data_IF_718316735285
#
_entry.id   IF_718316735285
#
_cell.length_a   1.000
_cell.length_b   1.000
_cell.length_c   1.000
_cell.angle_alpha   90.00
_cell.angle_beta   90.00
_cell.angle_gamma   90.00
#
_symmetry.space_group_name_H-M   'P 1'
#
loop_
_entity.id
_entity.type
_entity.pdbx_description
1 polymer ?
#
# COMPACT_ATOMS: atom_id res chain seq x y z
N UNK A 1 25.55 3.99 4.75
CA UNK A 1 25.58 4.60 5.56
C UNK A 1 24.11 4.45 6.10
N UNK A 2 24.23 4.65 7.41
CA UNK A 2 23.07 4.14 8.79
C UNK A 2 21.94 4.69 8.62
N UNK A 3 20.36 4.24 8.43
CA UNK A 3 18.79 4.87 8.12
C UNK A 3 18.19 5.02 9.24
N UNK A 4 17.47 6.39 9.16
CA UNK A 4 16.44 5.75 9.85
C UNK A 4 15.13 6.15 9.44
N UNK A 5 14.40 5.26 9.70
CA UNK A 5 12.82 4.84 9.22
C UNK A 5 11.40 5.73 9.77
N UNK A 6 11.47 6.75 9.35
CA UNK A 6 9.88 7.11 9.36
C UNK A 6 8.55 7.05 8.64
N UNK A 7 7.57 6.33 10.00
CA UNK A 7 6.12 6.17 9.44
C UNK A 7 5.12 7.39 9.12
N UNK A 8 5.19 8.08 8.16
CA UNK A 8 4.27 9.15 7.89
C UNK A 8 3.18 8.90 7.29
N UNK A 9 2.56 7.59 7.63
CA UNK A 9 1.42 6.96 7.09
C UNK A 9 -0.17 7.61 6.59
N UNK A 10 -0.22 8.87 6.84
CA UNK A 10 -0.91 9.96 6.47
C UNK A 10 0.12 11.43 5.42
N UNK A 11 0.80 10.04 4.47
CA UNK A 11 1.40 11.50 3.53
C UNK A 11 0.08 11.87 2.87
N UNK A 12 -0.57 11.00 2.00
CA UNK A 12 -1.53 11.22 1.27
C UNK A 12 -2.99 12.18 1.94
N UNK A 13 -2.84 12.35 3.32
CA UNK A 13 -3.25 13.70 3.83
C UNK A 13 -2.60 14.72 3.98
N UNK A 14 -1.32 14.73 3.92
CA UNK A 14 -0.39 15.77 4.16
C UNK A 14 -0.30 16.55 2.82
N UNK A 15 0.00 15.50 1.62
CA UNK A 15 -0.09 16.04 0.49
C UNK A 15 -1.46 16.79 -0.12
N UNK A 16 -2.53 16.00 0.20
CA UNK A 16 -3.85 16.53 -0.42
C UNK A 16 -3.85 18.08 0.61
N UNK A 17 -3.79 18.07 1.50
CA UNK A 17 -3.68 19.45 2.46
C UNK A 17 -3.13 20.69 2.04
N UNK A 18 -1.78 19.94 1.22
CA UNK A 18 -0.60 21.34 -0.18
C UNK A 18 -1.44 21.23 -0.36
N UNK A 19 -1.93 21.08 -1.10
CA UNK A 19 -2.70 21.14 -2.81
C UNK A 19 -4.32 21.80 -2.38
N UNK A 20 -4.86 21.84 -1.62
CA UNK A 20 -6.13 21.89 -1.01
C UNK A 20 -6.48 22.70 -0.26
N UNK A 21 -5.54 22.57 0.71
CA UNK A 21 -6.03 23.28 2.42
C UNK A 21 -6.75 22.24 3.15
N UNK A 22 -6.98 21.10 2.74
CA UNK A 22 -7.79 20.19 3.63
C UNK A 22 -7.66 19.59 5.02
N UNK A 23 -8.12 19.86 6.01
CA UNK A 23 -8.19 19.45 7.55
C UNK A 23 -8.49 18.56 7.33
N UNK A 24 -7.24 16.81 7.27
CA UNK A 24 -7.10 15.97 7.65
C UNK A 24 -6.28 14.98 7.90
N UNK A 25 -6.24 14.38 9.12
CA UNK A 25 -5.00 13.73 9.56
C UNK A 25 -5.00 11.88 9.86
N UNK A 26 -4.51 11.42 9.82
CA UNK A 26 -4.62 10.06 10.52
C UNK A 26 -4.40 10.28 11.70
N UNK A 27 -5.27 8.95 12.40
CA UNK A 27 -4.97 9.56 13.73
C UNK A 27 -3.54 8.62 14.12
N UNK A 28 -2.81 8.86 14.94
CA UNK A 28 -1.35 8.43 15.96
C UNK A 28 -1.33 6.84 15.74
N UNK A 29 -2.61 6.50 16.09
CA UNK A 29 -2.61 4.84 16.09
C UNK A 29 -2.32 4.13 14.52
N UNK A 30 -2.57 4.57 13.53
CA UNK A 30 -2.48 4.19 12.19
C UNK A 30 -0.65 3.96 12.08
N UNK A 31 0.24 5.35 12.66
CA UNK A 31 1.22 5.33 12.56
C UNK A 31 2.01 4.16 13.54
N UNK A 32 1.15 4.19 14.81
CA UNK A 32 1.71 3.39 15.85
C UNK A 32 2.16 1.51 14.95
N UNK A 33 0.80 1.42 14.62
CA UNK A 33 0.78 -0.13 14.12
C UNK A 33 1.53 -0.31 12.73
N UNK A 34 2.12 0.62 12.25
CA UNK A 34 2.84 0.35 10.73
C UNK A 34 4.21 0.45 11.11
N UNK A 35 4.55 1.23 12.13
CA UNK A 35 6.13 1.71 12.76
C UNK A 35 6.99 0.27 12.21
N UNK A 36 6.56 -0.81 12.69
CA UNK A 36 7.62 -1.53 12.27
C UNK A 36 7.34 -2.25 10.83
N UNK A 37 6.70 -2.14 9.77
CA UNK A 37 6.72 -2.53 8.50
C UNK A 37 8.03 -2.51 7.97
N UNK A 38 8.65 -1.47 8.22
CA UNK A 38 10.21 -1.17 7.86
C UNK A 38 10.84 -2.32 8.06
N UNK A 39 11.04 -3.41 9.09
CA UNK A 39 12.09 -4.43 9.09
C UNK A 39 12.45 -4.76 7.86
N UNK A 40 11.32 -5.39 6.85
CA UNK A 40 11.43 -6.16 5.56
C UNK A 40 13.11 -5.23 4.60
N UNK A 41 12.91 -3.65 4.79
CA UNK A 41 13.62 -3.00 4.26
C UNK A 41 14.90 -2.42 4.51
N UNK A 42 14.88 -2.43 6.12
CA UNK A 42 15.99 -2.16 7.24
C UNK A 42 16.97 -2.87 6.70
N UNK A 43 18.34 -2.30 6.97
CA UNK A 43 19.96 -3.45 7.21
C UNK A 43 19.74 -3.38 8.87
N UNK A 44 20.99 -4.24 8.84
CA UNK A 44 21.34 -4.11 10.77
C UNK A 44 22.24 -2.91 10.81
N UNK A 45 21.37 -2.57 12.28
CA UNK A 45 22.06 -1.31 13.05
C UNK A 45 20.87 -0.18 12.55
N UNK A 46 20.31 -0.23 11.34
CA UNK A 46 19.61 0.89 11.22
C UNK A 46 18.14 1.27 12.08
N UNK A 47 17.96 2.83 12.15
CA UNK A 47 17.24 2.74 13.33
C UNK A 47 15.24 2.85 12.76
N UNK A 48 14.70 2.47 13.41
CA UNK A 48 13.03 2.12 13.22
C UNK A 48 12.44 3.45 14.04
N UNK A 49 11.37 4.73 13.72
CA UNK A 49 11.41 5.13 14.22
C UNK A 49 10.07 4.36 14.54
N UNK A 50 9.62 4.38 16.32
CA UNK A 50 7.84 3.94 16.66
C UNK A 50 8.06 4.96 17.93
N UNK A 51 6.06 5.24 17.86
CA UNK A 51 6.00 6.08 18.99
C UNK A 51 5.92 5.90 20.68
N UNK A 52 6.39 4.59 21.02
CA UNK A 52 6.56 3.91 21.88
C UNK A 52 7.45 2.88 22.43
N UNK A 53 7.17 2.57 23.53
CA UNK A 53 8.35 1.00 23.61
C UNK A 53 7.87 0.04 23.36
N UNK A 54 8.60 -0.48 23.05
CA UNK A 54 8.45 -2.53 22.44
C UNK A 54 9.02 -3.25 23.82
N UNK A 55 8.77 -4.33 23.59
CA UNK A 55 8.99 -5.27 24.32
C UNK A 55 10.43 -6.17 23.69
N UNK A 56 11.68 -5.99 24.32
CA UNK A 56 12.84 -6.63 24.15
C UNK A 56 12.58 -7.84 23.55
N UNK A 57 11.71 -8.92 24.01
CA UNK A 57 11.21 -9.90 23.25
C UNK A 57 10.88 -9.94 21.77
N UNK A 58 10.20 -9.05 21.27
CA UNK A 58 10.06 -8.88 20.26
C UNK A 58 11.25 -8.93 19.05
N UNK A 59 12.16 -8.02 19.78
CA UNK A 59 13.61 -7.47 18.84
C UNK A 59 14.49 -8.91 19.03
N UNK A 60 14.16 -9.69 19.92
CA UNK A 60 14.96 -10.93 20.32
C UNK A 60 14.30 -12.04 18.91
N UNK A 61 12.97 -12.27 19.14
CA UNK A 61 12.25 -13.16 18.18
C UNK A 61 12.86 -12.48 16.57
N UNK A 62 12.85 -11.27 16.17
CA UNK A 62 13.12 -11.30 14.75
C UNK A 62 14.26 -11.34 14.35
N UNK A 63 15.79 -10.92 15.66
CA UNK A 63 17.09 -12.02 15.66
C UNK A 63 16.87 -13.44 15.25
N UNK A 64 16.47 -13.99 16.05
CA UNK A 64 16.02 -15.40 16.09
C UNK A 64 15.60 -16.06 14.42
N UNK A 65 14.66 -15.03 14.08
CA UNK A 65 14.05 -15.64 12.73
C UNK A 65 14.95 -15.09 11.31
N UNK A 66 16.13 -14.60 11.29
CA UNK A 66 16.93 -14.16 11.05
C UNK A 66 17.19 -13.08 10.10
N UNK A 67 16.18 -11.92 10.47
CA UNK A 67 15.74 -10.79 10.43
C UNK A 67 16.87 -9.42 10.81
N UNK A 68 16.71 -8.44 10.38
CA UNK A 68 17.93 -7.72 10.51
C UNK A 68 17.85 -6.94 12.03
N UNK A 69 19.08 -6.96 12.61
CA UNK A 69 19.01 -6.62 14.16
C UNK A 69 18.75 -4.61 14.00
N UNK A 70 17.86 -4.08 13.74
CA UNK A 70 17.11 -3.12 13.93
C UNK A 70 17.22 -2.41 15.17
N UNK A 71 17.44 -1.08 15.47
CA UNK A 71 17.08 -0.11 16.72
C UNK A 71 15.88 0.36 16.53
N UNK A 72 14.77 -0.16 17.21
CA UNK A 72 13.85 0.87 17.11
C UNK A 72 13.90 1.92 18.64
N UNK A 73 13.58 3.15 18.11
CA UNK A 73 13.22 4.35 19.08
C UNK A 73 12.28 5.27 18.64
N UNK A 74 11.88 5.67 20.07
CA UNK A 74 10.97 6.69 19.86
C UNK A 74 11.64 8.38 20.15
N UNK A 75 13.03 8.53 20.13
CA UNK A 75 13.43 9.65 20.54
C UNK A 75 14.46 9.95 18.93
N UNK A 76 14.79 11.31 18.55
CA UNK A 76 15.44 11.30 18.07
C UNK A 76 16.88 11.53 18.56
N UNK A 77 17.82 11.02 17.57
CA UNK A 77 19.27 11.11 18.03
C UNK A 77 20.56 12.37 18.29
N UNK A 78 20.88 12.62 18.65
CA UNK A 78 21.75 13.48 19.21
C UNK A 78 22.44 14.16 17.83
N UNK A 79 22.67 15.60 17.73
CA UNK A 79 22.96 16.01 16.31
C UNK A 79 24.00 15.49 15.43
N UNK A 80 25.32 14.92 16.46
CA UNK A 80 26.15 14.38 15.53
C UNK A 80 25.90 13.47 14.85
N UNK A 81 24.99 12.43 15.84
CA UNK A 81 24.45 10.95 15.10
C UNK A 81 23.45 11.64 14.00
N UNK A 82 22.75 12.39 14.07
CA UNK A 82 21.80 12.82 13.13
C UNK A 82 22.03 13.40 11.94
N UNK A 83 23.48 13.94 12.13
CA UNK A 83 24.72 14.11 10.58
C UNK A 83 25.52 13.01 10.25
N UNK A 84 25.01 12.21 10.47
CA UNK A 84 25.81 10.72 9.94
C UNK A 84 24.73 9.54 9.39
N UNK A 85 23.04 10.13 10.00
CA UNK A 85 22.02 9.56 9.28
C UNK A 85 21.18 9.83 8.55
N UNK A 86 20.92 9.28 7.58
CA UNK A 86 19.88 9.37 6.05
C UNK A 86 18.17 9.24 6.56
N UNK A 87 17.46 10.09 6.44
CA UNK A 87 15.98 10.26 7.00
C UNK A 87 15.07 9.14 5.86
N UNK A 88 14.73 8.04 6.28
CA UNK A 88 13.99 6.94 4.84
C UNK A 88 12.22 7.36 5.56
N UNK A 89 11.29 8.79 4.27
CA UNK A 89 9.74 8.48 5.31
C UNK A 89 9.35 7.56 4.63
N UNK A 90 8.06 7.37 4.98
CA UNK A 90 6.85 6.67 3.90
C UNK A 90 6.76 7.32 2.58
N UNK A 91 6.87 8.51 2.69
CA UNK A 91 6.54 9.41 1.28
C UNK A 91 7.34 10.99 1.66
N UNK A 92 7.80 11.55 0.41
CA UNK A 92 8.17 12.67 1.22
C UNK A 92 6.99 14.15 0.91
N UNK A 93 6.77 14.41 2.33
CA UNK A 93 6.23 15.69 2.01
C UNK A 93 7.20 16.91 2.51
N UNK A 94 6.08 18.24 2.53
CA UNK A 94 6.81 19.80 2.62
C UNK A 94 7.33 19.32 4.38
N UNK A 95 6.16 18.77 5.32
CA UNK A 95 6.50 18.19 6.76
C UNK A 95 8.10 17.26 7.04
N UNK A 96 8.09 16.36 6.08
CA UNK A 96 9.60 15.23 6.42
C UNK A 96 10.28 16.46 6.04
N UNK A 97 10.73 17.35 4.77
CA UNK A 97 11.62 18.54 4.84
C UNK A 97 12.07 19.42 5.46
N UNK A 98 11.04 19.88 6.41
CA UNK A 98 11.32 20.14 7.87
C UNK A 98 12.21 19.60 8.76
N UNK A 99 11.31 18.27 9.13
CA UNK A 99 11.97 17.38 9.94
C UNK A 99 13.33 17.36 9.34
N UNK A 100 13.76 17.17 8.35
CA UNK A 100 15.20 16.54 8.26
C UNK A 100 16.29 18.10 8.44
N UNK A 101 15.50 19.33 8.01
CA UNK A 101 16.47 20.62 8.44
C UNK A 101 16.32 20.75 9.97
N UNK A 102 15.02 20.64 10.53
CA UNK A 102 15.18 20.60 11.83
C UNK A 102 15.59 19.96 12.90
N UNK A 103 16.02 18.58 12.58
CA UNK A 103 16.88 17.84 13.22
C UNK A 103 18.21 17.61 12.82
N UNK A 104 18.97 17.83 11.55
CA UNK A 104 20.06 17.92 10.92
C UNK A 104 20.15 16.61 10.31
N UNK A 105 19.75 16.09 9.86
CA UNK A 105 19.54 14.43 9.03
C UNK A 105 19.96 14.51 7.53
N UNK A 106 20.65 13.70 6.73
CA UNK A 106 20.22 13.68 5.91
C UNK A 106 19.12 13.42 5.20
N UNK A 107 19.13 14.09 3.41
CA UNK A 107 17.96 13.43 2.93
C UNK A 107 18.39 13.33 1.86
N UNK A 108 18.05 11.96 0.52
CA UNK A 108 17.72 12.41 -0.99
C UNK A 108 16.49 12.29 -0.86
N UNK A 109 16.12 13.27 -1.42
CA UNK A 109 14.41 13.45 -1.73
C UNK A 109 13.98 14.02 -2.79
N UNK A 110 13.05 13.42 -3.20
CA UNK A 110 12.43 14.23 -4.60
C UNK A 110 12.45 15.39 -4.59
N UNK A 111 12.00 16.67 -5.62
CA UNK A 111 11.10 17.84 -5.59
C UNK A 111 9.51 17.39 -5.14
N UNK A 112 8.75 18.35 -3.77
CA UNK A 112 7.78 17.84 -3.51
C UNK A 112 6.74 18.34 -4.76
N UNK A 113 7.09 18.97 -5.67
CA UNK A 113 6.27 19.30 -6.91
C UNK A 113 5.99 18.00 -7.63
N UNK A 114 7.44 17.43 -7.66
CA UNK A 114 7.42 16.26 -8.56
C UNK A 114 6.38 14.98 -7.65
N UNK A 115 6.13 15.07 -6.17
CA UNK A 115 5.86 14.11 -6.07
C UNK A 115 4.53 14.35 -5.79
N UNK A 116 4.05 15.13 -6.01
CA UNK A 116 2.68 15.74 -5.74
C UNK A 116 2.19 15.23 -7.15
N UNK A 117 2.79 15.81 -8.01
CA UNK A 117 1.93 15.14 -9.51
C UNK A 117 2.45 14.07 -9.63
N UNK A 118 3.09 12.96 -9.49
CA UNK A 118 3.07 11.67 -9.49
C UNK A 118 1.96 11.09 -8.87
N UNK A 119 1.76 11.42 -8.26
CA UNK A 119 0.73 10.99 -6.59
C UNK A 119 -0.65 11.40 -7.15
N UNK A 120 -0.84 12.41 -8.16
CA UNK A 120 -2.35 12.92 -8.65
C UNK A 120 -2.68 12.27 -9.66
N UNK A 121 -4.12 11.37 -9.51
CA UNK A 121 -4.58 10.87 -10.14
C UNK A 121 -4.93 11.38 -12.03
N UNK A 122 -4.58 12.78 -11.59
CA UNK A 122 -4.83 13.58 -13.20
C UNK A 122 -2.91 13.18 -14.05
N UNK A 123 -2.19 13.05 -13.42
CA UNK A 123 -1.25 12.30 -14.21
C UNK A 123 -0.95 10.96 -14.85
N UNK A 124 -2.10 9.82 -13.75
CA UNK A 124 -2.00 8.38 -14.26
C UNK A 124 -3.52 8.66 -15.31
N UNK A 125 -4.51 9.33 -15.09
CA UNK A 125 -5.30 9.57 -16.57
C UNK A 125 -5.01 9.70 -17.54
N UNK A 126 -3.78 10.91 -17.40
CA UNK A 126 -3.17 11.48 -18.56
C UNK A 126 -2.63 10.32 -19.29
N UNK A 127 -1.32 9.35 -18.81
CA UNK A 127 -0.91 8.26 -18.74
C UNK A 127 -1.72 7.47 -19.64
N UNK A 128 -2.84 6.77 -18.71
CA UNK A 128 -3.77 6.20 -19.64
C UNK A 128 -4.67 6.53 -21.38
N UNK A 129 -4.45 8.17 -21.17
CA UNK A 129 -5.37 8.55 -21.99
C UNK A 129 -4.59 8.84 -23.27
N UNK A 130 -3.31 9.38 -23.51
CA UNK A 130 -2.39 9.06 -24.04
C UNK A 130 -1.69 7.66 -24.96
N UNK A 131 -1.63 6.93 -24.00
CA UNK A 131 -1.36 5.36 -24.57
C UNK A 131 -2.30 4.38 -24.52
N UNK A 132 -3.98 5.06 -24.89
CA UNK A 132 -5.49 4.33 -24.81
C UNK A 132 -5.09 3.18 -24.27
N UNK A 133 -5.04 3.33 -22.90
CA UNK A 133 -5.74 2.77 -21.85
C UNK A 133 -6.87 2.39 -20.91
N UNK A 134 -7.66 3.83 -21.69
CA UNK A 134 -8.94 4.29 -20.47
C UNK A 134 -9.76 2.84 -20.52
N UNK A 135 -10.42 2.72 -19.73
CA UNK A 135 -11.86 1.76 -19.49
C UNK A 135 -12.77 2.19 -19.99
N UNK A 136 -13.13 2.11 -21.21
CA UNK A 136 -14.53 2.77 -21.81
C UNK A 136 -15.48 3.72 -21.15
N UNK A 137 -15.52 4.77 -21.32
CA UNK A 137 -16.19 5.96 -20.45
C UNK A 137 -15.79 6.01 -18.99
N UNK A 138 -14.76 5.96 -18.98
CA UNK A 138 -13.80 6.95 -18.23
C UNK A 138 -13.64 8.08 -18.28
N UNK A 139 -13.89 8.84 -17.13
CA UNK A 139 -14.05 10.22 -17.49
C UNK A 139 -13.48 11.53 -16.51
N UNK A 140 -12.75 12.67 -17.04
CA UNK A 140 -12.36 13.84 -15.92
C UNK A 140 -13.39 14.94 -15.88
N UNK A 141 -13.51 14.99 -14.49
CA UNK A 141 -15.04 15.84 -14.45
C UNK A 141 -14.46 16.91 -13.54
N UNK A 142 -15.16 18.13 -13.59
CA UNK A 142 -14.62 19.69 -13.04
C UNK A 142 -15.97 20.00 -12.55
N UNK A 143 -16.97 19.89 -13.11
CA UNK A 143 -17.98 19.97 -11.91
C UNK A 143 -19.21 18.75 -11.84
N UNK A 144 -20.24 19.26 -11.01
CA UNK A 144 -21.42 18.37 -11.07
C UNK A 144 -22.00 17.91 -11.88
N UNK A 145 -22.62 19.10 -12.17
CA UNK A 145 -23.50 18.59 -14.09
C UNK A 145 -22.68 17.50 -15.08
N UNK A 146 -21.38 17.76 -15.73
CA UNK A 146 -20.60 16.93 -15.61
C UNK A 146 -20.01 15.47 -15.38
N UNK A 147 -20.23 15.36 -13.96
CA UNK A 147 -20.34 13.92 -12.99
C UNK A 147 -22.24 13.39 -13.42
N UNK A 148 -23.03 14.36 -13.27
CA UNK A 148 -24.32 13.46 -13.54
C UNK A 148 -24.68 13.16 -15.02
N UNK A 149 -24.39 13.82 -15.77
CA UNK A 149 -23.99 13.61 -17.43
C UNK A 149 -23.28 11.99 -17.58
N UNK A 150 -21.89 11.95 -17.31
CA UNK A 150 -21.05 10.78 -17.51
C UNK A 150 -21.75 9.69 -16.86
N UNK A 151 -22.50 9.69 -15.50
CA UNK A 151 -23.02 8.58 -14.80
C UNK A 151 -23.92 7.70 -15.60
N UNK A 152 -25.23 9.26 -16.08
CA UNK A 152 -26.39 8.94 -17.06
C UNK A 152 -25.38 8.21 -18.29
N UNK A 153 -24.62 8.84 -18.91
CA UNK A 153 -23.91 8.17 -20.16
C UNK A 153 -23.12 6.79 -20.33
N UNK A 154 -22.67 6.43 -19.10
CA UNK A 154 -22.18 5.16 -18.77
C UNK A 154 -23.39 4.21 -18.42
N UNK A 155 -24.23 4.37 -17.88
CA UNK A 155 -25.96 3.32 -17.73
C UNK A 155 -26.36 3.08 -19.18
N UNK A 156 -26.39 4.32 -20.15
CA UNK A 156 -26.75 3.91 -21.63
C UNK A 156 -25.63 2.76 -22.55
N UNK A 157 -24.47 3.21 -21.86
CA UNK A 157 -23.13 2.35 -22.91
C UNK A 157 -22.99 0.98 -22.58
N UNK A 158 -23.46 0.43 -21.13
CA UNK A 158 -23.36 -0.87 -20.64
C UNK A 158 -24.73 -1.45 -20.66
N UNK A 159 -24.95 -1.93 -21.51
CA UNK A 159 -26.19 -2.65 -21.91
C UNK A 159 -27.29 -3.74 -20.80
N UNK A 160 -26.26 -3.26 -19.67
CA UNK A 160 -27.04 -3.63 -18.18
C UNK A 160 -27.48 -2.46 -17.36
N UNK A 161 -28.37 -3.04 -16.83
CA UNK A 161 -29.38 -2.13 -15.75
C UNK A 161 -28.77 -1.77 -14.42
N UNK A 162 -27.45 -2.37 -14.07
CA UNK A 162 -26.71 -2.74 -13.24
C UNK A 162 -25.33 -2.08 -13.32
N UNK A 163 -24.84 -0.91 -14.53
CA UNK A 163 -23.94 -0.58 -14.58
C UNK A 163 -23.32 0.01 -13.43
N UNK A 164 -21.73 -0.47 -12.76
CA UNK A 164 -21.38 -0.23 -11.72
C UNK A 164 -20.25 0.46 -12.00
N UNK A 165 -20.31 1.59 -10.97
CA UNK A 165 -19.02 2.59 -11.34
C UNK A 165 -18.30 3.15 -10.21
N UNK A 166 -16.73 4.29 -10.37
CA UNK A 166 -16.36 4.10 -9.01
C UNK A 166 -16.33 5.96 -9.50
N UNK A 167 -16.33 6.44 -8.62
CA UNK A 167 -15.70 8.21 -8.49
C UNK A 167 -14.78 8.25 -7.41
N UNK A 168 -13.17 8.89 -8.35
CA UNK A 168 -12.38 8.91 -7.37
C UNK A 168 -11.86 10.21 -7.52
N UNK A 169 -11.44 11.06 -6.33
CA UNK A 169 -10.86 12.44 -5.89
C UNK A 169 -9.30 12.15 -6.74
N UNK A 170 -8.75 13.30 -6.80
CA UNK A 170 -7.74 13.75 -7.41
C UNK A 170 -5.78 13.37 -6.86
N UNK A 171 -6.68 12.89 -5.48
CA UNK A 171 -5.55 12.18 -3.85
C UNK A 171 -6.32 11.23 -3.54
N UNK A 172 -5.94 9.85 -3.54
CA UNK A 172 -7.44 8.77 -3.39
C UNK A 172 -7.22 8.40 -1.97
N UNK A 173 -6.14 8.81 -1.29
CA UNK A 173 -5.88 9.01 0.16
C UNK A 173 -6.37 6.88 0.59
N UNK A 174 -5.25 6.06 -0.01
CA UNK A 174 -5.47 4.96 0.09
C UNK A 174 -6.73 4.15 0.19
N UNK A 175 -7.52 4.67 -0.87
CA UNK A 175 -8.86 4.30 -1.26
C UNK A 175 -10.04 4.76 -0.58
N UNK A 176 -9.79 5.70 0.45
CA UNK A 176 -11.03 6.04 1.20
C UNK A 176 -11.77 7.59 0.97
N UNK A 177 -10.52 8.37 -0.29
CA UNK A 177 -11.40 9.04 -1.01
C UNK A 177 -12.21 8.70 -2.65
N UNK A 178 -13.34 8.34 -2.44
CA UNK A 178 -13.98 7.36 -3.45
C UNK A 178 -15.47 7.30 -2.78
N UNK A 179 -16.26 7.69 -4.32
CA UNK A 179 -17.59 6.96 -4.06
C UNK A 179 -17.84 5.70 -4.84
N UNK A 180 -18.68 4.62 -4.59
CA UNK A 180 -19.06 3.87 -5.29
C UNK A 180 -20.55 3.71 -5.87
N UNK A 181 -20.93 3.70 -7.06
CA UNK A 181 -22.20 3.39 -7.36
C UNK A 181 -22.64 2.64 -8.26
N UNK A 182 -24.11 2.26 -8.94
CA UNK A 182 -24.59 1.59 -9.47
C UNK A 182 -25.89 2.35 -10.01
N UNK A 183 -26.13 1.92 -12.08
CA UNK A 183 -27.05 2.89 -12.37
C UNK A 183 -26.87 3.75 -13.07
N UNK A 184 -27.66 4.93 -13.82
CA UNK A 184 -27.50 6.13 -13.55
C UNK A 184 -27.54 7.30 -13.35
N UNK A 185 -28.04 7.27 -11.59
CA UNK A 185 -28.15 8.33 -11.15
C UNK A 185 -27.20 7.87 -10.05
N UNK A 186 -27.02 9.45 -9.29
CA UNK A 186 -26.30 10.31 -8.29
C UNK A 186 -27.63 9.60 -7.41
N UNK A 187 -27.40 9.40 -5.82
CA UNK A 187 -27.82 9.69 -4.18
C UNK A 187 -27.72 11.31 -4.10
N UNK A 188 -28.41 11.71 -3.09
CA UNK A 188 -27.95 12.50 -2.33
C UNK A 188 -26.89 12.84 -1.65
N UNK A 189 -26.32 11.86 -0.93
CA UNK A 189 -25.72 11.89 -0.44
C UNK A 189 -23.95 11.71 -1.16
N UNK A 190 -24.04 11.26 -2.20
CA UNK A 190 -23.37 11.05 -3.61
C UNK A 190 -22.64 12.73 -4.09
N UNK A 191 -23.82 13.23 -4.37
CA UNK A 191 -23.94 15.05 -4.86
C UNK A 191 -23.20 15.56 -3.74
N UNK A 192 -23.42 15.40 -2.45
CA UNK A 192 -23.26 16.06 -1.32
C UNK A 192 -21.25 16.05 -1.45
N UNK A 193 -21.21 14.83 -1.49
CA UNK A 193 -20.17 14.54 -1.29
C UNK A 193 -18.92 15.17 -2.60
N UNK A 194 -19.76 14.83 -3.98
CA UNK A 194 -18.75 15.58 -5.04
C UNK A 194 -19.05 16.87 -5.35
N UNK A 195 -20.12 18.08 -4.68
CA UNK A 195 -19.86 19.41 -4.63
C UNK A 195 -18.48 19.83 -3.49
N UNK A 196 -18.89 19.47 -2.11
CA UNK A 196 -17.71 19.65 -1.56
C UNK A 196 -16.21 19.60 -2.34
N UNK A 197 -15.93 18.16 -2.86
CA UNK A 197 -14.76 18.42 -3.85
C UNK A 197 -14.42 19.39 -4.62
N UNK A 198 -15.51 19.31 -5.82
CA UNK A 198 -15.51 20.41 -6.45
C UNK A 198 -15.64 21.98 -5.79
N UNK A 199 -16.36 22.33 -4.98
CA UNK A 199 -16.07 23.74 -4.20
C UNK A 199 -14.40 23.95 -3.53
N UNK A 200 -13.46 22.74 -3.58
CA UNK A 200 -12.40 23.10 -2.98
C UNK A 200 -11.47 22.92 -4.55
N UNK A 201 -11.67 22.92 -5.38
CA UNK A 201 -10.95 22.92 -6.82
C UNK A 201 -10.63 21.68 -6.68
N UNK A 202 -11.33 20.66 -6.35
CA UNK A 202 -10.83 19.08 -6.73
C UNK A 202 -11.86 18.96 -8.34
N UNK A 203 -10.36 18.20 -9.01
CA UNK A 203 -10.95 17.55 -10.51
C UNK A 203 -11.43 15.93 -9.65
N UNK A 204 -12.12 15.38 -10.38
CA UNK A 204 -12.78 14.06 -9.54
C UNK A 204 -13.02 12.68 -10.96
N UNK A 205 -12.73 11.69 -10.76
CA UNK A 205 -12.66 10.77 -11.82
C UNK A 205 -13.58 9.53 -11.67
N UNK A 206 -14.19 9.40 -12.95
CA UNK A 206 -15.38 8.71 -13.01
C UNK A 206 -14.58 7.55 -13.72
N UNK A 207 -14.72 6.07 -13.39
CA UNK A 207 -14.53 4.89 -13.94
C UNK A 207 -15.15 3.77 -13.69
N UNK A 208 -15.68 2.87 -15.08
CA UNK A 208 -16.46 1.92 -15.16
C UNK A 208 -15.93 0.80 -14.16
N UNK A 209 -16.95 0.23 -12.83
CA UNK A 209 -16.62 -1.05 -12.14
C UNK A 209 -16.57 -2.39 -12.98
N UNK A 210 -15.27 -2.85 -13.03
CA UNK A 210 -14.77 -4.21 -13.84
C UNK A 210 -14.86 -5.66 -12.81
N UNK A 211 -14.99 -6.54 -13.25
CA UNK A 211 -15.28 -8.02 -12.52
C UNK A 211 -13.59 -8.53 -12.59
N UNK A 212 -13.19 -7.84 -11.69
CA UNK A 212 -11.55 -7.94 -11.36
C UNK A 212 -11.36 -9.50 -10.74
N UNK A 213 -9.96 -10.14 -11.19
CA UNK A 213 -9.64 -11.47 -10.84
C UNK A 213 -8.64 -11.54 -9.68
N UNK A 214 -7.66 -10.24 -9.47
CA UNK A 214 -6.40 -10.33 -8.82
C UNK A 214 -6.01 -8.92 -9.33
N UNK A 215 -5.06 -8.38 -7.98
CA UNK A 215 -4.81 -6.98 -8.04
C UNK A 215 -3.11 -7.16 -7.67
N UNK A 216 -2.46 -6.58 -8.30
CA UNK A 216 -0.80 -6.57 -8.19
C UNK A 216 -0.25 -4.84 -7.67
N UNK A 217 0.36 -4.95 -7.07
CA UNK A 217 1.86 -3.65 -6.85
C UNK A 217 2.57 -3.79 -7.74
N UNK A 218 2.96 -3.22 -8.66
CA UNK A 218 3.91 -2.99 -9.36
C UNK A 218 4.71 -2.46 -9.11
N UNK A 219 6.16 -2.62 -8.60
CA UNK A 219 6.99 -1.48 -7.88
C UNK A 219 8.28 -1.64 -8.46
N UNK A 220 8.87 -0.26 -8.43
CA UNK A 220 10.04 -0.19 -9.03
C UNK A 220 10.77 1.10 -7.99
N UNK A 221 12.42 0.82 -8.42
CA UNK A 221 12.87 2.58 -8.14
C UNK A 221 13.75 3.02 -9.23
N UNK A 222 13.45 4.52 -8.81
CA UNK A 222 14.02 5.43 -9.48
C UNK A 222 14.82 6.16 -8.98
N UNK A 223 15.95 5.61 -9.62
CA UNK A 223 17.23 6.47 -9.49
C UNK A 223 17.50 7.89 -9.87
N UNK A 224 18.23 8.76 -9.06
CA UNK A 224 18.44 10.33 -9.38
C UNK A 224 19.40 10.27 -10.72
N UNK A 225 19.58 9.48 -11.20
CA UNK A 225 20.25 9.09 -12.11
C UNK A 225 20.72 7.84 -12.88
N UNK A 226 20.57 7.72 -14.20
CA UNK A 226 20.22 6.16 -14.77
C UNK A 226 18.35 5.96 -15.35
N UNK A 227 18.12 4.78 -15.69
CA UNK A 227 17.03 4.22 -15.70
C UNK A 227 16.05 3.85 -14.56
N UNK A 228 15.00 3.48 -14.35
CA UNK A 228 14.18 3.09 -13.88
C UNK A 228 14.25 1.51 -13.82
N UNK A 229 14.40 1.11 -12.43
CA UNK A 229 14.49 -0.53 -12.14
C UNK A 229 13.04 -1.04 -11.44
N UNK A 230 12.69 -2.44 -12.09
CA UNK A 230 11.67 -2.82 -11.70
C UNK A 230 12.12 -3.55 -10.74
N UNK A 231 11.45 -3.81 -9.52
CA UNK A 231 12.04 -3.93 -8.15
C UNK A 231 10.86 -5.86 -8.11
N UNK A 232 9.93 -5.96 -8.92
CA UNK A 232 8.83 -6.90 -8.48
C UNK A 232 7.78 -6.87 -8.78
N UNK A 233 6.90 -7.21 -8.58
CA UNK A 233 5.13 -7.77 -8.19
C UNK A 233 4.92 -8.35 -6.69
N UNK A 234 4.19 -7.50 -6.26
CA UNK A 234 2.96 -7.67 -5.16
C UNK A 234 1.83 -7.91 -5.02
N UNK A 235 1.05 -9.58 -5.34
CA UNK A 235 0.04 -10.14 -5.64
C UNK A 235 -0.52 -9.04 -4.16
N UNK A 236 -1.58 -8.48 -4.19
CA UNK A 236 -2.83 -7.95 -3.24
C UNK A 236 -3.69 -9.30 -2.68
N UNK A 237 -3.50 -9.33 -1.26
CA UNK A 237 -4.04 -9.82 -0.16
C UNK A 237 -5.49 -9.60 -0.30
N UNK A 238 -6.95 -9.26 -0.32
CA UNK A 238 -8.09 -8.98 0.16
C UNK A 238 -9.22 -9.64 0.91
N UNK A 239 -10.01 -9.25 2.08
CA UNK A 239 -11.04 -10.07 2.30
C UNK A 239 -11.74 -10.05 1.15
N UNK A 240 -13.27 -10.74 1.73
CA UNK A 240 -14.24 -10.82 1.18
C UNK A 240 -15.14 -9.64 0.97
N UNK A 241 -14.83 -8.49 1.72
CA UNK A 241 -15.43 -7.06 1.42
C UNK A 241 -14.28 -6.31 0.46
N UNK A 242 -13.37 -7.07 0.34
CA UNK A 242 -11.99 -5.87 -0.39
C UNK A 242 -11.04 -5.23 -0.03
N UNK A 243 -11.28 -5.69 1.52
CA UNK A 243 -10.24 -4.88 2.52
C UNK A 243 -8.58 -5.58 2.39
N UNK A 244 -7.59 -4.81 2.26
CA UNK A 244 -6.01 -5.10 2.31
C UNK A 244 -6.33 -5.90 3.29
N UNK A 245 -5.44 -7.42 2.94
CA UNK A 245 -5.19 -8.22 4.19
C UNK A 245 -3.64 -8.45 3.99
N UNK A 246 -2.68 -7.74 2.63
CA UNK A 246 -1.62 -8.34 2.73
C UNK A 246 -0.68 -8.59 1.13
N UNK A 247 0.73 -8.94 1.33
CA UNK A 247 0.51 -9.39 -0.28
C UNK A 247 1.34 -10.14 -0.23
N UNK A 248 1.40 -11.39 -1.42
CA UNK A 248 2.02 -12.43 -1.80
C UNK A 248 3.09 -11.80 -2.41
N UNK A 249 4.23 -12.42 -2.07
CA UNK A 249 5.85 -11.89 -2.65
C UNK A 249 6.02 -13.03 -4.17
N UNK A 250 5.63 -12.36 -5.22
CA UNK A 250 5.88 -13.32 -6.33
C UNK A 250 7.41 -13.35 -6.75
N UNK A 251 7.73 -14.70 -6.66
CA UNK A 251 8.97 -14.86 -6.68
C UNK A 251 9.03 -16.07 -8.11
N UNK A 252 8.06 -16.51 -8.39
CA UNK A 252 7.90 -17.24 -9.39
C UNK A 252 7.92 -16.69 -10.86
N UNK A 253 9.03 -16.89 -11.81
CA UNK A 253 9.02 -16.45 -12.93
C UNK A 253 8.00 -16.54 -13.76
N UNK A 254 7.30 -17.40 -13.66
CA UNK A 254 5.79 -17.71 -14.32
C UNK A 254 4.65 -16.78 -14.22
N UNK A 255 4.62 -16.84 -12.96
CA UNK A 255 3.63 -15.72 -12.44
C UNK A 255 4.01 -14.05 -12.76
N UNK A 256 5.29 -13.93 -13.02
CA UNK A 256 5.92 -12.73 -12.77
C UNK A 256 5.47 -12.04 -14.80
N UNK A 257 5.53 -13.79 -15.53
CA UNK A 257 5.05 -13.45 -17.22
C UNK A 257 3.62 -13.10 -16.78
N UNK A 258 2.57 -13.96 -16.28
CA UNK A 258 1.59 -13.55 -16.21
C UNK A 258 0.92 -11.73 -16.37
N UNK A 259 2.14 -11.02 -15.52
CA UNK A 259 1.66 -9.57 -14.88
C UNK A 259 2.54 -9.03 -16.00
N UNK A 260 3.41 -9.47 -17.13
CA UNK A 260 3.84 -8.64 -18.29
C UNK A 260 3.62 -7.32 -18.64
N UNK A 261 2.40 -8.12 -19.23
CA UNK A 261 1.93 -6.73 -20.43
C UNK A 261 1.85 -5.84 -19.36
N UNK A 262 1.20 -5.43 -17.67
CA UNK A 262 1.09 -4.46 -16.83
C UNK A 262 2.63 -4.02 -16.59
N UNK A 263 3.78 -4.67 -16.51
CA UNK A 263 4.82 -4.17 -16.34
C UNK A 263 5.60 -3.54 -17.03
N UNK A 264 5.63 -3.70 -18.49
CA UNK A 264 5.84 -2.94 -19.62
C UNK A 264 5.03 -1.26 -19.62
N UNK A 265 3.98 -1.38 -19.12
CA UNK A 265 3.32 0.04 -19.01
C UNK A 265 3.72 0.57 -17.49
N UNK A 266 4.24 -0.15 -17.11
CA UNK A 266 4.66 0.10 -15.18
C UNK A 266 5.80 1.00 -15.32
N UNK A 267 6.47 0.23 -16.56
CA UNK A 267 7.69 0.96 -16.77
C UNK A 267 7.84 2.14 -17.66
N UNK A 268 6.71 2.17 -18.88
CA UNK A 268 6.76 3.91 -19.56
C UNK A 268 6.33 4.67 -18.14
N UNK A 269 5.15 4.16 -17.31
CA UNK A 269 5.09 4.96 -15.97
C UNK A 269 5.62 5.78 -15.34
N UNK A 270 6.53 4.78 -14.32
CA UNK A 270 8.24 5.09 -14.08
C UNK A 270 8.95 6.37 -15.08
N UNK A 271 9.38 6.00 -16.18
CA UNK A 271 10.04 6.79 -17.18
C UNK A 271 8.80 7.99 -17.11
N UNK A 272 7.95 8.58 -17.13
CA UNK A 272 6.91 9.51 -17.22
C UNK A 272 7.04 10.00 -15.84
N UNK A 273 6.90 9.68 -14.79
CA UNK A 273 7.39 9.81 -13.03
C UNK A 273 8.70 10.66 -13.36
N UNK A 274 9.98 9.84 -13.81
CA UNK A 274 11.42 10.24 -13.56
C UNK A 274 10.90 11.73 -14.97
N UNK A 275 10.74 12.02 -15.89
CA UNK A 275 10.15 12.96 -16.41
C UNK A 275 9.73 14.27 -15.93
N UNK A 276 8.85 13.81 -15.05
CA UNK A 276 8.66 15.02 -14.05
C UNK A 276 9.55 15.43 -12.85
N UNK A 277 10.50 15.09 -12.85
CA UNK A 277 11.55 15.04 -11.96
C UNK A 277 11.39 13.92 -10.27
N UNK A 278 10.79 13.47 -10.62
CA UNK A 278 10.61 11.96 -9.64
C UNK A 278 11.69 11.31 -9.26
N UNK A 279 11.97 10.95 -8.46
CA UNK A 279 12.77 10.23 -7.88
C UNK A 279 12.72 9.07 -6.89
N UNK A 280 13.09 8.11 -6.15
CA UNK A 280 12.23 6.82 -4.92
C UNK A 280 11.41 5.69 -5.63
N UNK A 281 11.44 5.44 -4.11
CA UNK A 281 10.31 4.57 -4.44
C UNK A 281 9.23 5.06 -5.27
N UNK A 282 8.12 3.60 -6.22
CA UNK A 282 7.51 3.84 -7.19
C UNK A 282 6.39 2.49 -7.15
N UNK A 283 4.74 2.53 -6.19
CA UNK A 283 4.41 1.56 -6.13
C UNK A 283 3.30 1.81 -7.62
N UNK A 284 2.55 0.70 -8.61
CA UNK A 284 1.48 1.61 -9.39
C UNK A 284 1.03 -0.03 -9.23
N UNK A 285 -0.34 0.60 -8.53
CA UNK A 285 -1.80 -0.72 -8.37
C UNK A 285 -2.24 -1.21 -10.12
N UNK A 286 -1.94 -2.48 -10.07
CA UNK A 286 -2.44 -3.27 -11.51
C UNK A 286 -3.56 -4.17 -10.82
N UNK A 287 -4.63 -4.44 -12.10
CA UNK A 287 -5.75 -5.41 -12.15
C UNK A 287 -5.72 -6.01 -12.85
N UNK A 288 -5.85 -7.42 -12.68
CA UNK A 288 -6.15 -8.27 -14.38
C UNK A 288 -7.73 -8.42 -13.72
N UNK A 289 -8.79 -8.16 -14.92
CA UNK A 289 -10.17 -8.45 -14.59
C UNK A 289 -10.75 -9.14 -16.08
N UNK A 290 -11.85 -9.15 -15.60
CA UNK A 290 -12.82 -10.17 -17.26
C UNK A 290 -13.87 -9.06 -17.71
N UNK A 291 -13.56 -9.01 -18.69
CA UNK A 291 -14.53 -8.00 -20.05
C UNK A 291 -15.82 -8.98 -19.84
N UNK A 292 -16.52 -8.08 -20.52
CA UNK A 292 -18.07 -8.14 -21.13
C UNK A 292 -18.19 -9.64 -21.48
N UNK A 293 -17.13 -10.19 -22.08
CA UNK A 293 -17.02 -11.62 -23.20
C UNK A 293 -16.38 -12.37 -22.24
N UNK A 294 -16.02 -12.00 -21.52
CA UNK A 294 -15.09 -13.23 -19.72
C UNK A 294 -13.91 -13.38 -20.36
N UNK A 295 -13.26 -12.45 -21.55
CA UNK A 295 -12.08 -12.16 -21.60
C UNK A 295 -11.06 -11.61 -20.69
N UNK A 296 -9.54 -12.47 -20.58
CA UNK A 296 -8.37 -11.95 -19.59
C UNK A 296 -8.42 -10.19 -20.10
N UNK A 297 -8.49 -9.37 -18.91
CA UNK A 297 -8.13 -8.12 -19.46
C UNK A 297 -6.79 -7.77 -18.89
N UNK A 298 -6.25 -6.61 -18.80
CA UNK A 298 -5.43 -5.75 -17.47
C UNK A 298 -6.18 -4.36 -17.75
N UNK A 299 -5.70 -3.49 -16.95
CA UNK A 299 -6.28 -2.95 -16.22
C UNK A 299 -4.48 -2.11 -15.32
N UNK A 300 -3.35 -1.57 -15.96
CA UNK A 300 -2.56 -1.56 -15.86
C UNK A 300 -1.81 -0.45 -15.02
N UNK A 301 -2.61 0.79 -14.65
CA UNK A 301 -2.35 2.11 -13.83
C UNK A 301 -4.02 2.24 -13.12
N UNK A 302 -4.05 1.25 -12.01
CA UNK A 302 -5.27 1.73 -11.24
C UNK A 302 -4.95 2.77 -10.24
N UNK A 303 -3.77 3.14 -9.81
CA UNK A 303 -3.39 4.00 -9.07
C UNK A 303 -1.74 4.06 -9.13
N UNK A 304 -1.03 5.50 -8.99
CA UNK A 304 0.39 5.71 -8.92
C UNK A 304 0.43 6.48 -7.56
N UNK A 305 1.55 5.38 -7.10
CA UNK A 305 2.66 6.18 -5.21
C UNK A 305 3.37 6.22 -5.36
N UNK A 306 3.91 7.45 -5.83
CA UNK A 306 5.39 8.04 -5.25
C UNK A 306 6.07 8.10 -4.18
N UNK A 307 6.05 6.89 -3.59
CA UNK A 307 6.28 6.54 -2.24
C UNK A 307 6.25 5.16 -1.79
N UNK A 308 6.96 4.43 -0.65
CA UNK A 308 6.96 3.49 -0.54
C UNK A 308 5.54 3.02 -0.27
N UNK A 309 5.46 1.65 -0.56
CA UNK A 309 4.27 0.46 -0.66
C UNK A 309 4.10 -0.14 0.76
N UNK A 310 3.24 -0.96 0.88
CA UNK A 310 2.83 -2.30 1.57
C UNK A 310 3.74 -3.32 0.68
N UNK A 311 3.38 -3.44 -0.81
CA UNK A 311 3.62 -3.94 -1.78
C UNK A 311 5.35 -4.04 -1.76
N UNK A 312 5.74 -3.04 -1.76
CA UNK A 312 7.10 -2.70 -1.59
C UNK A 312 8.41 -3.27 -0.25
N UNK A 313 7.39 -3.37 0.65
CA UNK A 313 8.24 -3.38 1.82
C UNK A 313 7.84 -5.28 2.09
N UNK A 314 6.86 -5.60 1.17
CA UNK A 314 6.43 -7.30 1.12
C UNK A 314 7.29 -7.89 -0.05
N UNK A 315 8.19 -7.64 -0.72
CA UNK A 315 9.02 -7.45 -1.79
C UNK A 315 10.28 -7.32 -1.36
N UNK A 316 10.86 -6.90 -0.23
CA UNK A 316 12.15 -7.03 0.57
C UNK A 316 12.41 -8.23 1.28
N UNK A 317 11.39 -8.40 1.71
CA UNK A 317 11.28 -9.78 2.38
C UNK A 317 12.18 -11.09 1.59
N UNK A 318 11.72 -11.20 0.11
CA UNK A 318 12.30 -12.03 -0.48
C UNK A 318 13.52 -12.35 -0.46
N UNK A 319 14.77 -11.51 0.12
CA UNK A 319 16.23 -11.71 0.23
C UNK A 319 16.22 -12.40 1.60
N UNK A 320 14.84 -13.07 2.60
CA UNK A 320 15.57 -13.93 3.48
C UNK A 320 14.59 -15.19 3.28
N UNK A 321 14.36 -15.12 1.95
CA UNK A 321 13.59 -16.88 1.49
C UNK A 321 14.36 -17.89 0.84
N UNK A 322 14.71 -19.24 1.15
CA UNK A 322 15.41 -20.33 0.53
C UNK A 322 14.67 -20.18 -0.79
N UNK A 323 15.84 -20.66 -1.81
CA UNK A 323 15.29 -20.92 -3.16
C UNK A 323 14.66 -22.06 -3.27
N UNK A 324 13.11 -21.58 -4.09
CA UNK A 324 11.84 -21.99 -4.41
C UNK A 324 10.54 -21.63 -3.39
N UNK A 325 11.69 -21.35 -1.86
CA UNK A 325 10.04 -20.95 -1.00
C UNK A 325 8.79 -19.70 -1.71
N UNK A 326 7.90 -19.99 -1.10
CA UNK A 326 6.70 -19.07 -1.29
C UNK A 326 6.68 -18.45 -0.03
N UNK A 327 6.00 -17.16 -0.07
CA UNK A 327 6.14 -16.07 0.91
C UNK A 327 4.77 -15.52 1.05
N UNK A 328 4.25 -14.75 1.80
CA UNK A 328 2.78 -14.16 1.57
C UNK A 328 3.66 -13.16 3.28
N UNK A 329 3.41 -12.07 2.79
CA UNK A 329 3.43 -10.66 4.60
C UNK A 329 1.53 -10.73 4.64
N UNK A 330 1.31 -10.50 5.95
CA UNK A 330 -0.54 -10.50 6.19
C UNK A 330 -0.49 -9.75 7.52
N UNK A 331 -1.84 -9.08 7.84
CA UNK A 331 -2.07 -8.67 8.38
C UNK A 331 -3.19 -8.49 8.98
N UNK A 332 -3.50 -9.02 10.40
CA UNK A 332 -4.58 -8.83 10.95
C UNK A 332 -5.13 -7.81 11.92
N UNK A 333 -6.44 -7.77 11.62
CA UNK A 333 -6.44 -6.55 13.47
C UNK A 333 -6.89 -7.74 14.50
N UNK A 334 -5.78 -6.82 15.48
CA UNK A 334 -6.40 -8.03 16.57
C UNK A 334 -6.54 -7.03 18.06
N UNK A 335 -7.56 -7.58 18.62
CA UNK A 335 -8.14 -7.16 20.06
C UNK A 335 -7.58 -7.81 21.01
N UNK A 336 -7.86 -6.87 22.15
CA UNK A 336 -7.16 -7.05 23.64
C UNK A 336 -8.29 -8.20 24.14
N UNK A 337 -9.69 -8.13 23.54
CA UNK A 337 -10.28 -9.06 23.82
C UNK A 337 -10.58 -10.34 23.69
N UNK A 338 -9.62 -10.53 22.77
CA UNK A 338 -9.14 -11.88 22.30
C UNK A 338 -8.58 -12.92 23.78
N UNK A 339 -7.40 -12.21 24.51
CA UNK A 339 -7.68 -12.72 25.86
C UNK A 339 -5.89 -13.49 25.93
N UNK A 340 -5.50 -13.07 23.95
CA UNK A 340 -4.04 -13.87 23.96
C UNK A 340 -3.05 -12.89 23.30
N UNK A 341 -2.29 -13.03 23.69
CA UNK A 341 -0.62 -12.04 22.85
C UNK A 341 -0.51 -12.95 21.44
N UNK A 342 -0.67 -11.73 20.62
CA UNK A 342 -0.74 -12.15 19.07
C UNK A 342 0.81 -13.58 18.88
N UNK A 343 1.97 -12.99 19.49
CA UNK A 343 2.97 -13.60 18.97
C UNK A 343 2.99 -15.46 19.72
N UNK A 344 2.31 -15.41 21.07
CA UNK A 344 1.65 -16.54 21.60
C UNK A 344 0.58 -17.51 20.37
N UNK A 345 -0.38 -16.81 20.32
CA UNK A 345 -1.49 -16.85 19.41
C UNK A 345 -0.42 -17.76 18.15
N UNK A 346 0.08 -17.09 17.49
CA UNK A 346 0.77 -17.44 16.57
C UNK A 346 2.13 -18.17 16.64
N UNK A 347 2.65 -18.66 17.86
CA UNK A 347 3.55 -20.03 17.77
C UNK A 347 2.45 -21.05 18.14
N UNK A 348 1.31 -21.09 18.78
CA UNK A 348 0.27 -22.08 18.69
C UNK A 348 -0.26 -22.35 17.69
N UNK A 349 -0.93 -21.92 16.91
CA UNK A 349 -1.09 -21.94 15.13
C UNK A 349 0.11 -22.66 14.39
N UNK A 350 1.34 -21.99 14.83
CA UNK A 350 2.55 -23.07 14.17
C UNK A 350 2.80 -24.15 14.46
N UNK A 351 2.43 -24.23 15.73
CA UNK A 351 2.73 -25.66 16.22
C UNK A 351 1.50 -26.68 15.62
N UNK A 352 0.99 -26.66 15.44
CA UNK A 352 -0.37 -26.95 14.84
C UNK A 352 -0.47 -27.26 13.24
N UNK A 353 0.92 -26.56 12.51
CA UNK A 353 0.77 -26.32 11.29
C UNK A 353 1.72 -27.48 10.53
N UNK A 354 1.45 -27.79 9.38
CA UNK A 354 2.29 -28.10 8.52
C UNK A 354 3.89 -28.33 8.32
N UNK A 355 4.55 -29.02 8.40
CA UNK A 355 6.05 -28.85 8.73
C UNK A 355 6.18 -28.12 7.26
N UNK A 356 7.50 -27.28 7.10
CA UNK A 356 7.86 -26.34 5.80
C UNK A 356 6.86 -25.44 5.88
N UNK A 357 6.77 -25.22 6.96
CA UNK A 357 6.10 -23.52 7.16
C UNK A 357 6.84 -23.03 8.13
N UNK A 358 7.47 -21.50 8.08
CA UNK A 358 7.49 -20.43 8.84
C UNK A 358 6.82 -19.52 9.13
N UNK A 359 5.84 -18.88 10.38
CA UNK A 359 5.72 -18.10 10.98
C UNK A 359 6.40 -16.88 11.69
N UNK A 360 6.72 -15.79 10.89
CA UNK A 360 7.67 -14.50 11.72
C UNK A 360 6.63 -13.65 11.76
N UNK A 361 6.18 -13.21 13.39
CA UNK A 361 5.60 -12.09 13.43
C UNK A 361 6.70 -11.18 13.43
N UNK A 362 5.89 -9.88 12.67
CA UNK A 362 7.21 -8.79 12.09
C UNK A 362 6.20 -7.28 13.09
N UNK A 363 5.47 -7.64 13.67
CA UNK A 363 5.11 -6.22 14.52
C UNK A 363 5.27 -6.97 16.03
N UNK A 364 5.41 -5.85 17.12
CA UNK A 364 5.10 -6.21 18.40
C UNK A 364 3.56 -6.76 18.49
N UNK A 365 3.43 -7.24 20.26
CA UNK A 365 1.92 -7.52 20.54
C UNK A 365 1.64 -6.35 20.83
N UNK A 366 2.53 -5.36 21.41
CA UNK A 366 2.26 -3.94 22.33
C UNK A 366 2.53 -2.98 22.26
N UNK A 367 2.61 -1.59 22.18
CA UNK A 367 3.54 -0.30 22.18
C UNK A 367 2.71 0.42 23.56
N UNK A 368 3.90 0.93 24.43
CA UNK A 368 3.59 0.99 25.90
C UNK A 368 2.82 0.59 26.44
N UNK A 369 2.74 -1.07 26.34
CA UNK A 369 1.85 -2.15 27.02
C UNK A 369 0.10 -2.31 26.50
N UNK A 370 -0.02 -0.79 25.08
CA UNK A 370 -0.92 -0.99 24.86
C UNK A 370 -1.51 -1.91 23.15
N UNK A 371 -2.28 -3.22 23.32
CA UNK A 371 -2.28 -3.94 22.33
C UNK A 371 -2.25 -2.94 20.86
N UNK A 372 -1.56 -4.32 20.06
CA UNK A 372 -1.36 -3.03 18.63
C UNK A 372 -3.14 -3.79 17.54
N UNK A 373 -3.73 -2.74 17.43
CA UNK A 373 -4.75 -2.88 16.73
C UNK A 373 -4.87 -3.87 15.21
N UNK A 374 -3.28 -3.89 14.57
CA UNK A 374 -2.72 -4.28 13.48
C UNK A 374 -1.82 -5.01 13.64
N UNK A 375 -1.70 -6.54 13.82
CA UNK A 375 -0.59 -7.21 13.64
C UNK A 375 0.03 -7.96 11.93
N UNK A 376 1.18 -7.94 12.13
CA UNK A 376 1.39 -8.64 10.68
C UNK A 376 2.19 -9.92 10.90
N UNK A 377 2.78 -10.77 9.74
CA UNK A 377 3.17 -12.10 10.08
C UNK A 377 3.83 -12.18 8.43
N UNK A 378 5.47 -12.51 8.40
CA UNK A 378 5.80 -13.23 7.72
C UNK A 378 5.56 -14.52 7.47
N UNK A 379 4.62 -14.96 6.57
CA UNK A 379 4.26 -16.55 6.65
C UNK A 379 5.20 -17.40 5.38
N UNK A 380 6.53 -17.84 5.42
CA UNK A 380 7.28 -18.69 4.38
C UNK A 380 6.78 -20.35 4.27
N UNK A 381 6.53 -20.96 2.68
CA UNK A 381 6.56 -21.94 2.98
C UNK A 381 7.92 -22.36 2.06
N UNK A 382 7.61 -23.81 1.83
CA UNK A 382 8.43 -24.34 0.88
C UNK A 382 8.03 -24.89 -0.63
N UNK A 383 6.70 -24.42 -0.91
CA UNK A 383 5.76 -24.39 -1.90
C UNK A 383 4.52 -23.13 -1.95
N UNK A 384 3.94 -22.88 -3.06
CA UNK A 384 2.96 -22.13 -3.11
C UNK A 384 1.54 -22.47 -2.52
N UNK A 385 1.62 -24.09 -2.88
CA UNK A 385 0.38 -24.98 -2.31
C UNK A 385 0.19 -24.65 -0.93
N UNK A 386 1.59 -25.07 -0.27
CA UNK A 386 1.53 -25.12 1.41
C UNK A 386 1.28 -23.52 1.37
N UNK A 387 1.61 -22.81 1.05
CA UNK A 387 1.49 -21.15 1.40
C UNK A 387 -0.27 -20.80 1.26
N UNK A 388 -0.64 -21.35 0.47
CA UNK A 388 -1.98 -20.93 0.19
C UNK A 388 -2.85 -21.89 1.28
N UNK A 389 -2.67 -22.88 1.65
CA UNK A 389 -3.12 -23.69 2.81
C UNK A 389 -2.97 -22.68 4.33
N UNK A 390 -1.71 -22.26 4.52
CA UNK A 390 -1.30 -21.88 6.04
C UNK A 390 -2.04 -19.98 5.84
N UNK A 391 -2.51 -19.82 4.39
CA UNK A 391 -2.88 -18.39 4.52
C UNK A 391 -4.13 -18.98 4.93
N UNK A 392 -5.03 -19.72 4.44
CA UNK A 392 -6.52 -20.08 4.69
C UNK A 392 -6.64 -20.69 5.92
N UNK A 393 -6.03 -21.14 7.02
CA UNK A 393 -5.58 -21.68 7.98
C UNK A 393 -6.01 -20.46 9.30
N UNK A 394 -5.01 -20.26 8.90
CA UNK A 394 -4.68 -18.35 9.51
C UNK A 394 -5.75 -17.82 9.41
N UNK A 395 -6.24 -17.43 8.20
CA UNK A 395 -7.53 -16.64 8.21
C UNK A 395 -9.16 -17.09 8.81
N UNK A 396 -8.96 -18.29 8.56
CA UNK A 396 -9.78 -19.34 9.90
C UNK A 396 -9.97 -18.87 11.32
N UNK A 397 -8.48 -19.46 11.57
CA UNK A 397 -8.29 -19.77 13.12
C UNK A 397 -8.33 -18.13 13.71
N UNK A 398 -8.03 -16.77 12.60
CA UNK A 398 -8.74 -15.50 13.46
C UNK A 398 -9.94 -15.18 13.42
N UNK A 399 -10.72 -15.72 12.44
CA UNK A 399 -11.82 -15.61 11.93
C UNK A 399 -12.98 -16.30 13.81
N UNK A 400 -12.72 -17.52 13.76
CA UNK A 400 -12.79 -18.42 15.14
C UNK A 400 -12.34 -17.34 16.64
N UNK A 401 -11.68 -16.88 16.70
CA UNK A 401 -11.23 -16.15 17.82
C UNK A 401 -12.51 -14.69 17.48
N UNK A 402 -12.43 -14.44 16.61
CA UNK A 402 -13.39 -13.20 16.35
C UNK A 402 -14.93 -13.59 16.73
N UNK A 403 -15.49 -14.93 16.34
CA UNK A 403 -16.56 -15.34 17.05
C UNK A 403 -17.16 -15.61 18.25
N UNK A 404 -15.86 -16.40 18.83
CA UNK A 404 -15.38 -16.81 20.27
C UNK A 404 -15.38 -15.63 21.33
N UNK A 405 -14.63 -14.40 21.19
CA UNK A 405 -14.71 -13.30 22.06
C UNK A 405 -15.55 -12.01 21.78
N UNK A 406 -16.95 -12.46 21.81
CA UNK A 406 -17.69 -11.95 22.40
C UNK A 406 -19.33 -12.24 23.33
#
# INVERSE_FOLDING_TARGET
MRQIFLGNFDFEHQLANEVYGTSGGTTPVLNASLASCWVGLAEDDDLISIPGKISAEFTTQLEYAGLPRVEFTNQWPGQAEAASLQLVPWGWSSEMHQIVKSKGLRANAPPTTAVKTVNARTFSFQCEQEWDLLLAGSQQLENLEELESAVSALQNHQASQEASWVVKANFSMSARERIQGQGGQLTDQMRGWAKKRFAQGQTLFLEPWVNRKAEAGLQFEIPSQGAPQFMGVALLRSDARGQYRGSQIVIDPRMREEWQPAVEVGQRVARRAQQAGYFGPLGIDAMCYRDEKGKRQWRPIQDVNARHTMGRLALEFSRFLEPNQAASWLHFPWKESYGVKFSNWLRCVSEQGESGTRLIATSPDQINGNTLPLVSVLVIADSVEQLKQTENHLLGAVSDLSETGC
#
